data_IF_179646397984
#
_entry.id   IF_179646397984
#
_cell.length_a   1.000
_cell.length_b   1.000
_cell.length_c   1.000
_cell.angle_alpha   90.00
_cell.angle_beta   90.00
_cell.angle_gamma   90.00
#
_symmetry.space_group_name_H-M   'P 1'
#
loop_
_entity.id
_entity.type
_entity.pdbx_description
1 polymer ?
#
# COMPACT_ATOMS: atom_id res chain seq x y z
N UNK A 1 -17.42 7.89 10.14
CA UNK A 1 -16.28 7.84 9.22
C UNK A 1 -16.03 6.11 9.02
N UNK A 2 -17.08 5.52 8.31
CA UNK A 2 -17.58 4.09 8.07
C UNK A 2 -16.95 3.94 6.78
N UNK A 3 -16.70 4.75 5.69
CA UNK A 3 -16.34 3.92 4.98
C UNK A 3 -14.62 4.27 4.77
N UNK A 4 -14.09 5.07 5.54
CA UNK A 4 -12.64 5.04 5.96
C UNK A 4 -12.19 3.89 6.74
N UNK A 5 -12.84 3.33 7.64
CA UNK A 5 -12.64 2.36 8.49
C UNK A 5 -12.60 0.86 7.75
N UNK A 6 -13.88 0.75 7.00
CA UNK A 6 -13.92 -0.60 5.78
C UNK A 6 -12.30 -0.72 4.83
N UNK A 7 -12.12 0.71 4.32
CA UNK A 7 -11.00 1.16 3.57
C UNK A 7 -10.08 0.82 4.42
N UNK A 8 -9.26 1.03 5.68
CA UNK A 8 -8.11 0.41 6.53
C UNK A 8 -8.27 -0.61 6.48
N UNK A 9 -9.79 -1.13 6.90
CA UNK A 9 -9.38 -2.82 6.63
C UNK A 9 -9.12 -3.52 5.21
N UNK A 10 -9.24 -3.01 4.59
CA UNK A 10 -8.96 -3.76 3.12
C UNK A 10 -7.37 -3.02 3.03
N UNK A 11 -6.76 -2.08 3.20
CA UNK A 11 -5.57 -1.67 2.75
C UNK A 11 -4.34 -2.61 3.43
N UNK A 12 -5.10 -3.29 5.12
CA UNK A 12 -4.33 -4.01 6.35
C UNK A 12 -4.43 -4.98 5.52
N UNK A 13 -5.37 -6.05 4.94
CA UNK A 13 -6.20 -6.75 4.12
C UNK A 13 -4.62 -7.28 2.84
N UNK A 14 -4.59 -5.83 2.37
CA UNK A 14 -3.38 -5.85 1.11
C UNK A 14 -2.04 -6.57 2.02
N UNK A 15 -1.67 -5.47 2.36
CA UNK A 15 -0.31 -5.87 3.61
C UNK A 15 -0.32 -7.11 3.93
N UNK A 16 -1.48 -7.82 4.52
CA UNK A 16 -1.24 -8.95 5.30
C UNK A 16 -1.43 -10.48 4.04
N UNK A 17 -1.76 -10.02 3.09
CA UNK A 17 -1.32 -11.09 1.76
C UNK A 17 -0.54 -10.62 1.15
N UNK A 18 0.25 -9.54 1.03
CA UNK A 18 2.06 -9.52 0.38
C UNK A 18 2.83 -9.98 1.71
N UNK A 19 2.58 -10.21 3.23
CA UNK A 19 3.16 -10.83 4.29
C UNK A 19 3.00 -12.36 4.46
N UNK A 20 2.05 -13.24 4.01
CA UNK A 20 1.67 -14.37 3.14
C UNK A 20 1.81 -14.85 2.00
N UNK A 21 2.30 -13.79 0.85
CA UNK A 21 2.92 -14.37 0.09
C UNK A 21 4.83 -14.46 -0.28
N UNK A 22 5.10 -13.62 0.98
CA UNK A 22 7.04 -13.62 1.58
C UNK A 22 7.12 -14.63 2.23
N UNK A 23 6.22 -15.02 3.14
CA UNK A 23 6.63 -15.70 3.84
C UNK A 23 6.54 -17.60 3.58
N UNK A 24 5.09 -17.51 1.88
CA UNK A 24 4.77 -18.81 1.48
C UNK A 24 6.45 -18.95 0.44
N UNK A 25 6.93 -17.67 -0.19
CA UNK A 25 7.98 -17.64 -0.74
C UNK A 25 9.32 -18.08 0.02
N UNK A 26 9.30 -18.07 1.48
CA UNK A 26 10.35 -18.30 2.04
C UNK A 26 10.81 -20.00 2.26
N UNK A 27 9.11 -20.28 2.53
CA UNK A 27 9.15 -22.20 2.52
C UNK A 27 9.29 -22.86 1.18
N UNK A 28 9.06 -22.27 -0.19
CA UNK A 28 9.35 -22.56 -1.09
C UNK A 28 10.52 -22.64 -1.96
N UNK A 29 11.25 -22.08 -1.70
CA UNK A 29 12.57 -21.36 -1.91
C UNK A 29 13.46 -22.15 -1.22
N UNK A 30 13.17 -22.39 0.02
CA UNK A 30 14.16 -23.01 1.75
C UNK A 30 14.90 -22.18 1.97
N UNK A 31 14.81 -20.74 2.07
CA UNK A 31 15.55 -19.55 2.41
C UNK A 31 15.47 -19.88 4.22
N UNK A 32 16.51 -20.57 4.97
CA UNK A 32 16.30 -19.77 6.26
C UNK A 32 16.54 -18.68 6.73
N UNK A 33 15.33 -18.58 8.08
CA UNK A 33 15.64 -17.11 8.56
C UNK A 33 17.20 -17.37 8.85
N UNK A 34 17.65 -15.83 9.41
CA UNK A 34 17.42 -14.66 8.89
C UNK A 34 17.53 -14.07 7.73
N UNK A 35 18.08 -15.09 6.55
CA UNK A 35 18.74 -14.79 4.99
C UNK A 35 17.69 -14.03 4.39
N UNK A 36 17.98 -13.08 3.50
CA UNK A 36 17.25 -12.02 2.66
C UNK A 36 17.88 -12.45 0.92
N UNK A 37 18.66 -13.19 0.91
CA UNK A 37 19.41 -13.79 0.06
C UNK A 37 18.58 -15.12 -0.17
N UNK A 38 18.42 -15.57 -1.84
CA UNK A 38 18.23 -16.13 -2.10
C UNK A 38 17.54 -15.97 -3.70
N UNK A 39 16.77 -17.04 -4.23
CA UNK A 39 16.28 -16.82 -5.77
C UNK A 39 15.66 -15.84 -5.97
N UNK A 40 15.77 -14.98 -7.29
CA UNK A 40 14.82 -13.75 -7.84
C UNK A 40 13.57 -13.57 -7.41
N UNK A 41 12.84 -14.93 -7.46
CA UNK A 41 11.49 -14.95 -7.09
C UNK A 41 11.09 -14.75 -5.38
N UNK A 42 11.73 -14.92 -4.71
CA UNK A 42 12.16 -14.60 -3.48
C UNK A 42 12.33 -13.57 -3.14
N UNK A 43 13.74 -12.82 -3.45
CA UNK A 43 13.48 -11.45 -3.19
C UNK A 43 12.71 -10.70 -3.64
N UNK A 44 11.99 -11.06 -4.64
CA UNK A 44 10.97 -10.11 -5.13
C UNK A 44 9.54 -10.28 -4.23
N UNK A 45 9.01 -11.32 -3.61
CA UNK A 45 8.07 -11.03 -2.77
C UNK A 45 8.41 -10.48 -1.35
N UNK A 46 9.50 -10.39 -0.87
CA UNK A 46 10.20 -10.09 0.33
C UNK A 46 10.39 -8.59 0.22
N UNK A 47 10.53 -8.18 -0.91
CA UNK A 47 10.70 -6.42 -1.48
C UNK A 47 9.47 -5.89 -1.70
N UNK A 48 8.78 -6.76 -2.08
CA UNK A 48 7.07 -6.26 -2.38
C UNK A 48 6.39 -6.27 -1.22
N UNK A 49 6.36 -6.67 -0.34
CA UNK A 49 5.80 -7.03 1.28
C UNK A 49 6.93 -5.52 2.18
N UNK A 50 7.88 -5.63 2.20
CA UNK A 50 8.58 -4.41 2.70
C UNK A 50 8.36 -2.78 2.00
N UNK A 51 8.69 -2.93 1.20
CA UNK A 51 7.81 -1.77 0.45
C UNK A 51 6.26 -1.47 0.66
N UNK A 52 5.32 -2.59 0.92
CA UNK A 52 3.97 -2.17 1.16
C UNK A 52 4.20 -2.15 2.70
N UNK A 53 5.03 -2.14 3.58
CA UNK A 53 5.13 -1.87 5.18
C UNK A 53 5.95 -0.43 5.07
N UNK A 54 6.78 -0.02 4.29
CA UNK A 54 7.21 1.39 4.09
C UNK A 54 5.86 2.33 3.64
N UNK A 55 4.96 1.85 3.13
CA UNK A 55 3.82 2.90 2.51
C UNK A 55 3.07 3.06 3.13
N UNK A 56 2.54 1.94 4.69
CA UNK A 56 1.58 2.24 4.97
C UNK A 56 1.13 3.43 5.87
N UNK A 57 2.45 4.21 6.56
CA UNK A 57 2.25 5.51 7.17
C UNK A 57 1.84 6.23 6.04
N UNK A 58 2.22 6.16 4.59
CA UNK A 58 2.19 7.31 3.53
C UNK A 58 0.52 7.12 3.08
N UNK A 59 -0.20 5.96 3.48
CA UNK A 59 -1.72 5.83 2.91
C UNK A 59 -2.22 6.06 4.33
N UNK A 60 -2.14 5.24 5.00
CA UNK A 60 -2.74 5.52 6.74
C UNK A 60 -3.11 6.75 7.24
N UNK A 61 -1.80 7.54 7.66
CA UNK A 61 -2.38 8.77 8.30
C UNK A 61 -3.02 9.93 7.22
N UNK A 62 -2.68 10.23 6.25
CA UNK A 62 -3.44 10.85 5.32
C UNK A 62 -5.09 10.71 4.74
N UNK A 63 -5.01 9.77 4.74
CA UNK A 63 -6.22 8.62 4.85
C UNK A 63 -7.37 9.19 6.10
N UNK A 64 -6.99 9.01 7.18
CA UNK A 64 -7.51 9.51 8.32
C UNK A 64 -7.59 10.76 8.51
N UNK A 65 -6.91 11.80 7.89
CA UNK A 65 -6.93 13.16 7.70
C UNK A 65 -7.50 13.95 6.81
N UNK A 66 -7.74 13.62 5.58
CA UNK A 66 -8.57 13.22 4.48
C UNK A 66 -10.08 13.14 5.26
N UNK A 67 -10.13 12.02 5.46
CA UNK A 67 -11.71 11.31 6.21
C UNK A 67 -12.46 12.68 7.10
N UNK A 68 -11.43 13.12 8.02
CA UNK A 68 -11.44 14.37 9.15
C UNK A 68 -11.98 15.69 8.42
N UNK A 69 -10.97 16.10 7.55
CA UNK A 69 -10.92 17.65 7.14
C UNK A 69 -11.53 17.68 5.75
N UNK A 70 -11.70 16.45 5.15
CA UNK A 70 -12.15 16.83 3.52
C UNK A 70 -13.93 15.91 3.64
N UNK A 71 -13.68 14.74 4.13
CA UNK A 71 -14.73 13.74 4.30
C UNK A 71 -14.68 12.10 4.07
N UNK A 72 -15.07 11.60 4.70
CA UNK A 72 -15.60 9.82 4.86
C UNK A 72 -15.27 9.31 3.35
N UNK A 73 -16.26 9.74 2.04
CA UNK A 73 -15.67 9.36 0.40
C UNK A 73 -14.86 9.86 -0.18
N UNK A 74 -14.21 11.07 0.16
CA UNK A 74 -12.96 11.31 -0.41
C UNK A 74 -11.80 10.30 0.11
N UNK A 75 -11.65 10.03 0.82
CA UNK A 75 -10.33 9.23 1.65
C UNK A 75 -10.91 8.08 1.19
N UNK A 76 -12.12 7.00 1.29
CA UNK A 76 -12.14 6.02 1.24
C UNK A 76 -12.01 5.54 -0.51
N UNK A 77 -12.42 6.94 -1.50
CA UNK A 77 -11.82 6.57 -2.84
C UNK A 77 -10.02 6.51 -3.19
N UNK A 78 -10.02 7.34 -2.36
CA UNK A 78 -8.29 7.51 -2.15
C UNK A 78 -7.11 6.44 -1.46
N UNK A 79 -8.14 5.92 -0.44
CA UNK A 79 -7.41 4.73 -0.19
C UNK A 79 -7.40 3.11 -0.75
N UNK A 80 -8.83 3.24 -1.39
CA UNK A 80 -9.19 1.86 -2.42
C UNK A 80 -8.48 2.23 -3.48
N UNK A 81 -8.22 3.50 -4.25
CA UNK A 81 -7.12 3.84 -5.27
C UNK A 81 -6.03 2.64 -4.91
N UNK A 82 -5.45 3.77 -4.09
CA UNK A 82 -3.68 2.86 -3.46
C UNK A 82 -4.29 1.25 -3.05
N UNK A 83 -4.82 0.81 -2.95
CA UNK A 83 -5.19 -0.94 -2.63
C UNK A 83 -5.17 -1.32 -4.07
N UNK A 84 -5.74 -0.83 -5.44
CA UNK A 84 -5.46 -1.02 -6.38
C UNK A 84 -4.22 -1.00 -6.68
N UNK A 85 -3.71 -0.21 -7.02
CA UNK A 85 -2.14 0.06 -7.67
C UNK A 85 -1.58 -0.89 -6.16
N UNK A 86 -1.46 -0.76 -5.67
CA UNK A 86 -0.83 -2.08 -4.52
C UNK A 86 -1.06 -3.49 -5.30
N UNK A 87 -2.29 -3.98 -5.45
CA UNK A 87 -1.84 -5.24 -6.20
C UNK A 87 -1.59 -5.03 -7.11
N UNK A 88 -1.63 -4.34 -8.29
CA UNK A 88 -1.26 -4.14 -9.50
C UNK A 88 0.42 -4.49 -9.06
N UNK A 89 0.99 -3.56 -8.66
CA UNK A 89 2.67 -3.50 -7.81
C UNK A 89 3.12 -4.96 -8.06
N UNK A 90 2.33 -5.57 -7.38
CA UNK A 90 2.43 -7.12 -6.42
C UNK A 90 2.38 -7.98 -7.58
N UNK A 91 1.26 -8.05 -7.93
CA UNK A 91 1.60 -9.18 -9.24
C UNK A 91 2.26 -8.68 -10.34
N UNK A 92 2.16 -7.32 -10.83
CA UNK A 92 3.79 -6.84 -11.49
C UNK A 92 4.89 -7.16 -11.34
N UNK A 93 5.59 -7.28 -9.96
CA UNK A 93 6.63 -7.75 -9.73
C UNK A 93 6.64 -8.98 -9.96
N UNK A 94 5.83 -9.95 -8.99
CA UNK A 94 5.82 -11.44 -9.26
C UNK A 94 6.24 -12.06 -10.91
N UNK A 95 5.11 -11.20 -11.84
CA UNK A 95 5.38 -11.67 -13.05
C UNK A 95 6.34 -11.08 -13.45
N UNK A 96 7.21 -9.94 -13.63
CA UNK A 96 8.41 -9.42 -14.18
C UNK A 96 8.75 -8.55 -12.97
N UNK A 97 10.26 -7.79 -12.80
CA UNK A 97 10.50 -7.54 -12.05
C UNK A 97 10.27 -5.69 -12.43
N UNK A 98 10.44 -5.64 -14.07
CA UNK A 98 10.12 -4.45 -14.72
C UNK A 98 9.11 -4.09 -14.61
N UNK A 99 8.02 -4.58 -14.89
CA UNK A 99 6.95 -4.40 -14.87
C UNK A 99 5.84 -3.93 -13.81
N UNK A 100 7.03 -3.58 -12.40
CA UNK A 100 6.56 -2.75 -11.28
C UNK A 100 5.87 -1.24 -11.34
N UNK A 101 6.54 -1.07 -12.15
CA UNK A 101 6.23 0.81 -12.29
C UNK A 101 4.92 1.42 -12.24
N UNK A 102 4.14 0.95 -12.71
CA UNK A 102 2.54 1.27 -13.28
C UNK A 102 2.24 1.86 -12.14
N UNK A 103 2.17 0.00 -11.15
CA UNK A 103 1.52 0.07 -10.02
C UNK A 103 1.99 1.01 -8.65
N UNK A 104 3.17 1.19 -9.06
CA UNK A 104 3.85 2.19 -8.29
C UNK A 104 3.55 3.67 -7.77
N UNK A 105 3.56 3.83 -9.62
CA UNK A 105 2.94 5.49 -9.71
C UNK A 105 1.64 5.42 -9.31
N UNK A 106 0.78 4.62 -9.62
CA UNK A 106 -0.94 4.43 -8.76
C UNK A 106 -0.92 4.83 -7.74
N UNK A 107 0.01 4.21 -6.72
CA UNK A 107 -0.47 3.82 -5.56
C UNK A 107 0.31 4.91 -4.86
N UNK A 108 1.59 6.07 -5.58
CA UNK A 108 1.82 7.01 -4.88
C UNK A 108 0.86 8.52 -5.47
N UNK A 109 0.70 8.32 -6.56
CA UNK A 109 -0.67 9.04 -6.87
C UNK A 109 -1.56 8.96 -5.86
N UNK A 110 -2.37 7.93 -5.56
CA UNK A 110 -3.51 7.61 -4.28
C UNK A 110 -2.71 8.84 -3.29
N UNK A 111 -1.37 8.40 -2.19
CA UNK A 111 -0.81 8.92 -1.38
C UNK A 111 -1.03 10.14 -1.59
N UNK A 112 -0.04 10.92 -2.81
CA UNK A 112 0.00 12.14 -2.58
C UNK A 112 -1.74 12.87 -2.96
N UNK A 113 -2.65 12.04 -3.48
CA UNK A 113 -4.05 13.11 -3.82
C UNK A 113 -4.40 12.85 -1.89
N UNK A 114 -4.09 12.12 -1.70
CA UNK A 114 -4.39 11.59 0.41
C UNK A 114 -3.35 12.84 0.51
N UNK A 115 -2.54 13.37 0.69
CA UNK A 115 -1.91 14.18 1.52
C UNK A 115 -2.12 15.88 0.99
N UNK A 116 -2.55 15.96 -0.35
CA UNK A 116 -3.06 17.15 -1.05
C UNK A 116 -4.11 17.26 -0.44
N UNK A 117 -4.98 16.55 -0.50
CA UNK A 117 -6.55 16.79 0.00
C UNK A 117 -6.85 16.86 1.71
N UNK A 118 -5.91 16.68 2.27
CA UNK A 118 -5.96 16.68 4.06
C UNK A 118 -5.17 17.80 4.15
N UNK A 119 -3.70 18.47 3.03
CA UNK A 119 -3.14 20.00 3.74
C UNK A 119 -4.10 20.71 3.27
N UNK A 120 -5.63 20.79 1.63
CA UNK A 120 -6.38 21.71 1.60
C UNK A 120 -7.05 21.46 2.24
N UNK A 121 -7.85 20.50 3.38
CA UNK A 121 -8.99 20.62 4.06
C UNK A 121 -8.65 21.30 5.27
N UNK A 122 -7.36 20.70 5.95
CA UNK A 122 -6.37 21.86 6.63
C UNK A 122 -6.71 23.34 6.49
N UNK A 123 -5.89 23.32 5.40
CA UNK A 123 -6.36 25.00 5.56
C UNK A 123 -7.38 25.73 5.10
N UNK A 124 -8.27 24.73 4.56
CA UNK A 124 -9.84 25.73 4.15
C UNK A 124 -10.75 25.41 5.49
N UNK A 125 -10.77 24.78 7.00
CA UNK A 125 -10.99 24.27 7.67
C UNK A 125 -9.98 25.13 8.96
N UNK A 126 -10.28 26.56 8.64
CA UNK A 126 -9.61 27.64 10.00
C UNK A 126 -10.69 27.60 11.07
N UNK A 127 -10.45 27.27 12.66
CA UNK A 127 -11.25 28.01 13.61
C UNK A 127 -11.93 28.91 13.31
#
# INVERSE_FOLDING_TARGET
>A
MRLTAWTTLAILGVYFWTGVMAGWARNKYQVAAPSMDGPLPFQNAQRVHINTLEQLPLVLVPLWLCSHYLGDTWAAAGGLLWCVGRILYALGYYRDPARRETGFVIGMLACGALVAASAAGLLLHQP
#
